data_IF_991016500451
#
_entry.id   IF_991016500451
#
_cell.length_a   1.000
_cell.length_b   1.000
_cell.length_c   1.000
_cell.angle_alpha   90.00
_cell.angle_beta   90.00
_cell.angle_gamma   90.00
#
_symmetry.space_group_name_H-M   'P 1'
#
loop_
_entity.id
_entity.type
_entity.pdbx_description
1 polymer ?
#
# COMPACT_ATOMS: atom_id res chain seq x y z
N UNK A 1 19.13 -4.53 15.11
CA UNK A 1 18.45 -3.60 15.42
C UNK A 1 17.14 -3.97 14.70
N UNK A 2 16.13 -4.91 15.34
CA UNK A 2 14.47 -5.49 14.63
C UNK A 2 13.82 -4.22 14.79
N UNK A 3 14.01 -3.46 13.18
CA UNK A 3 12.71 -2.81 13.28
C UNK A 3 11.30 -3.35 12.76
N UNK A 4 10.73 -3.48 14.08
CA UNK A 4 9.08 -3.98 14.18
C UNK A 4 8.49 -3.34 13.57
N UNK A 5 8.30 -2.68 12.82
CA UNK A 5 7.45 -1.77 12.23
C UNK A 5 6.27 -2.80 11.33
N UNK A 6 5.60 -3.26 12.25
CA UNK A 6 4.49 -4.31 11.53
C UNK A 6 3.07 -3.87 11.81
N UNK A 7 3.03 -2.44 10.89
CA UNK A 7 1.62 -1.70 10.69
C UNK A 7 0.13 -1.75 12.54
N UNK A 8 1.32 -1.65 13.21
CA UNK A 8 0.80 -1.52 14.76
C UNK A 8 -0.65 -0.85 15.04
N UNK A 9 -0.01 0.32 14.13
CA UNK A 9 -0.89 1.59 14.30
C UNK A 9 -2.19 1.45 13.37
N UNK A 10 -2.09 0.75 12.82
CA UNK A 10 -3.35 0.12 11.86
C UNK A 10 -4.47 -0.95 12.58
N UNK A 11 -5.42 -0.41 13.47
CA UNK A 11 -6.63 -0.67 13.98
C UNK A 11 -7.36 -2.00 13.20
N UNK A 12 -8.03 -3.04 13.39
CA UNK A 12 -8.86 -3.58 12.62
C UNK A 12 -8.26 -4.36 11.19
N UNK A 13 -6.64 -4.98 11.27
CA UNK A 13 -6.53 -5.26 10.58
C UNK A 13 -6.73 -6.68 9.91
N UNK A 14 -6.63 -7.28 8.63
CA UNK A 14 -6.90 -8.75 8.67
C UNK A 14 -5.69 -9.09 7.48
N UNK A 15 -5.95 -10.39 8.20
CA UNK A 15 -4.54 -11.06 6.90
C UNK A 15 -5.43 -11.46 5.72
N UNK A 16 -5.63 -11.21 4.68
CA UNK A 16 -6.45 -11.88 3.68
C UNK A 16 -6.45 -13.10 3.46
N UNK A 17 -7.83 -13.79 3.88
CA UNK A 17 -7.50 -15.47 3.97
C UNK A 17 -7.55 -15.94 2.10
N UNK A 18 -6.69 -17.00 2.06
CA UNK A 18 -6.87 -17.67 0.77
C UNK A 18 -6.09 -16.74 0.13
N UNK A 19 -5.25 -15.47 -0.43
CA UNK A 19 -3.93 -15.28 -1.00
C UNK A 19 -2.95 -15.05 -0.66
N UNK A 20 -1.97 -15.47 -1.58
CA UNK A 20 -0.59 -15.55 -0.88
C UNK A 20 -0.26 -13.72 -1.05
N UNK A 21 0.42 -13.43 0.55
CA UNK A 21 0.77 -11.96 0.68
C UNK A 21 1.67 -11.27 -0.71
N UNK A 22 2.75 -12.17 -1.49
CA UNK A 22 3.89 -11.77 -2.01
C UNK A 22 2.90 -11.87 -3.58
N UNK A 23 2.08 -12.79 -3.81
CA UNK A 23 1.22 -12.30 -5.05
C UNK A 23 0.50 -11.11 -5.36
N UNK A 24 -0.27 -10.76 -3.79
CA UNK A 24 -0.87 -9.35 -4.09
C UNK A 24 0.18 -8.27 -3.80
N UNK A 25 1.43 -8.08 -3.44
CA UNK A 25 1.99 -7.21 -3.63
C UNK A 25 2.86 -6.73 -4.97
N UNK A 26 2.95 -8.32 -5.50
CA UNK A 26 3.43 -8.35 -6.92
C UNK A 26 2.67 -7.83 -8.05
N UNK A 27 1.43 -7.79 -8.05
CA UNK A 27 0.42 -7.65 -8.76
C UNK A 27 0.24 -6.16 -8.49
N UNK A 28 -0.12 -5.88 -7.31
CA UNK A 28 0.52 -4.03 -6.75
C UNK A 28 1.63 -3.41 -7.28
N UNK A 29 2.90 -3.88 -7.24
CA UNK A 29 4.20 -3.77 -8.06
C UNK A 29 4.39 -3.56 -9.19
N UNK A 30 4.18 -4.77 -9.59
CA UNK A 30 3.81 -4.76 -11.23
C UNK A 30 2.67 -3.76 -11.91
N UNK A 31 1.69 -3.09 -11.23
CA UNK A 31 0.89 -2.43 -11.35
C UNK A 31 1.50 -0.87 -11.90
N UNK A 32 2.40 -0.38 -10.72
CA UNK A 32 3.03 0.83 -10.49
C UNK A 32 4.09 0.47 -12.04
N UNK A 33 4.76 -0.40 -11.84
CA UNK A 33 6.09 -0.43 -12.77
C UNK A 33 5.62 -0.46 -14.05
N UNK A 34 4.80 -0.61 -14.57
CA UNK A 34 3.56 -0.53 -15.75
C UNK A 34 2.88 0.34 -15.97
N UNK A 35 2.14 0.94 -15.01
CA UNK A 35 1.20 2.22 -14.91
C UNK A 35 1.42 3.38 -15.24
N UNK A 36 0.60 3.86 -15.78
CA UNK A 36 0.52 5.53 -15.83
C UNK A 36 -0.25 6.10 -15.05
N UNK A 37 1.53 7.32 -14.73
CA UNK A 37 1.02 7.87 -13.00
C UNK A 37 0.05 9.59 -13.84
N UNK A 38 -1.37 9.39 -12.95
CA UNK A 38 -1.95 10.40 -13.53
C UNK A 38 -2.09 11.67 -12.53
N UNK A 39 -1.19 11.59 -10.81
CA UNK A 39 -1.54 12.39 -9.83
C UNK A 39 -0.64 12.40 -8.88
N UNK A 40 0.53 13.27 -8.47
CA UNK A 40 0.99 13.26 -7.46
C UNK A 40 -0.04 14.33 -6.61
N UNK A 41 -0.51 13.64 -5.48
CA UNK A 41 -1.31 14.33 -4.72
C UNK A 41 -0.67 14.28 -2.76
N UNK A 42 -1.05 14.76 -2.27
CA UNK A 42 -0.41 15.28 -0.57
C UNK A 42 -1.19 14.11 -0.07
N UNK A 43 -1.12 13.90 1.06
CA UNK A 43 -1.30 12.79 1.93
C UNK A 43 -3.21 13.37 2.57
N UNK A 44 -2.86 14.49 2.77
CA UNK A 44 -4.47 15.07 2.46
C UNK A 44 -5.94 15.02 1.60
N UNK A 45 -5.12 14.75 0.38
CA UNK A 45 -5.91 14.33 -0.71
C UNK A 45 -6.51 12.78 -0.83
N UNK A 46 -5.44 12.37 0.00
CA UNK A 46 -5.92 10.75 0.09
C UNK A 46 -6.88 9.88 0.24
N UNK A 47 -8.26 11.01 1.01
CA UNK A 47 -9.48 10.63 1.67
C UNK A 47 -10.37 11.01 0.11
N UNK A 48 -10.34 12.06 -0.42
CA UNK A 48 -10.86 12.01 -1.86
C UNK A 48 -10.87 11.06 -2.95
N UNK A 49 -9.45 10.11 -3.02
CA UNK A 49 -9.08 9.13 -3.83
C UNK A 49 -9.51 7.84 -3.12
N UNK A 50 -9.30 7.67 -1.96
CA UNK A 50 -9.87 6.40 -1.47
C UNK A 50 -11.42 6.34 -1.31
N UNK A 51 -11.97 5.84 -2.94
CA UNK A 51 -13.38 5.66 -2.96
C UNK A 51 -14.15 4.57 -2.66
N UNK A 52 -13.13 3.22 -2.15
CA UNK A 52 -13.82 1.59 -2.38
C UNK A 52 -13.83 1.70 -0.29
N UNK A 53 -14.91 0.46 -0.04
CA UNK A 53 -14.38 0.78 0.96
C UNK A 53 -13.91 0.12 2.28
N UNK A 54 -12.97 -0.91 1.19
CA UNK A 54 -11.60 -1.34 1.97
C UNK A 54 -10.43 -1.81 1.18
N UNK A 55 -9.14 -1.75 1.47
CA UNK A 55 -7.76 -1.69 0.89
C UNK A 55 -7.01 -3.08 1.28
N UNK A 56 -6.28 -3.23 0.54
CA UNK A 56 -5.01 -4.47 0.55
C UNK A 56 -4.00 -2.66 0.79
N UNK A 57 -3.09 -2.79 1.99
CA UNK A 57 -2.37 -2.33 1.98
C UNK A 57 -0.59 -3.12 2.61
N UNK A 58 0.06 -2.92 1.46
CA UNK A 58 1.31 -3.37 1.54
C UNK A 58 2.83 -2.41 2.08
N UNK A 59 3.85 -2.92 2.58
CA UNK A 59 4.56 -2.38 2.70
C UNK A 59 6.16 -2.44 1.64
N UNK A 60 6.44 -1.34 1.07
CA UNK A 60 7.06 -1.32 0.07
C UNK A 60 8.32 -1.83 0.00
N UNK A 61 8.87 -2.72 0.56
CA UNK A 61 10.18 -3.82 0.80
C UNK A 61 10.27 -4.74 0.08
N UNK A 62 11.05 -4.52 -0.77
CA UNK A 62 11.48 -5.58 -1.67
C UNK A 62 13.23 -5.59 -1.91
N UNK A 63 13.83 -6.52 -1.80
CA UNK A 63 15.07 -6.64 -2.06
C UNK A 63 15.10 -7.20 -3.38
N UNK A 64 16.53 -7.47 -3.99
CA UNK A 64 16.70 -7.36 -5.48
C UNK A 64 17.89 -8.91 -5.06
N UNK A 65 17.63 -9.74 -5.54
CA UNK A 65 18.90 -11.33 -5.99
C UNK A 65 19.46 -11.09 -7.26
N UNK A 66 19.99 -10.20 -7.55
CA UNK A 66 20.15 -10.48 -9.29
C UNK A 66 19.10 -9.44 -9.73
N UNK A 67 18.16 -9.95 -10.68
CA UNK A 67 17.41 -9.69 -11.13
C UNK A 67 15.95 -9.91 -10.93
N UNK A 68 16.04 -10.75 -9.46
CA UNK A 68 15.06 -10.87 -9.09
C UNK A 68 14.43 -10.73 -7.94
N UNK A 69 13.19 -9.88 -7.74
CA UNK A 69 12.40 -9.01 -6.30
C UNK A 69 12.42 -10.16 -5.96
N UNK A 70 12.50 -9.35 -4.75
CA UNK A 70 12.09 -10.46 -3.24
C UNK A 70 10.95 -9.68 -2.31
N UNK A 71 9.75 -9.89 -2.14
CA UNK A 71 9.08 -9.01 -1.03
C UNK A 71 9.63 -9.72 0.12
N UNK A 72 10.02 -8.30 0.96
CA UNK A 72 10.42 -8.95 2.37
C UNK A 72 9.31 -8.21 3.42
N UNK A 73 8.42 -7.32 2.98
CA UNK A 73 7.11 -6.84 3.80
C UNK A 73 6.40 -7.39 4.11
N UNK A 74 5.19 -7.04 4.35
CA UNK A 74 3.67 -7.63 5.02
C UNK A 74 3.09 -6.84 4.16
N UNK A 75 1.53 -7.41 3.79
CA UNK A 75 0.30 -7.30 3.49
C UNK A 75 -0.57 -7.77 4.28
N UNK A 76 -1.46 -6.46 4.24
CA UNK A 76 -2.58 -6.89 5.51
C UNK A 76 -3.94 -5.82 4.69
N UNK A 77 -5.63 -6.67 4.85
CA UNK A 77 -6.13 -5.53 4.42
C UNK A 77 -7.30 -4.61 5.57
N UNK A 78 -7.59 -3.76 5.32
CA UNK A 78 -8.60 -2.36 6.23
C UNK A 78 -9.36 -1.98 5.29
N UNK A 79 -10.39 -1.80 6.17
CA UNK A 79 -11.41 -0.53 5.83
C UNK A 79 -10.83 0.96 5.91
N UNK A 80 -11.33 1.74 4.76
CA UNK A 80 -11.04 3.22 4.41
C UNK A 80 -10.54 3.69 6.05
N UNK A 81 -11.12 3.81 6.76
CA UNK A 81 -11.63 4.94 7.90
C UNK A 81 -10.35 4.18 8.53
N UNK A 82 -10.10 3.18 8.85
CA UNK A 82 -9.08 2.89 9.85
C UNK A 82 -7.60 3.04 9.02
N UNK A 83 -7.20 2.80 7.81
CA UNK A 83 -6.38 3.23 7.03
C UNK A 83 -6.16 4.41 6.93
N UNK A 84 -7.18 5.24 7.07
CA UNK A 84 -6.99 7.09 7.36
C UNK A 84 -6.16 7.28 8.31
N UNK A 85 -7.08 6.73 9.40
CA UNK A 85 -6.53 6.78 10.71
C UNK A 85 -4.87 6.36 10.63
N UNK A 86 -4.73 5.46 10.22
CA UNK A 86 -3.59 5.10 10.65
C UNK A 86 -2.43 5.76 9.98
N UNK A 87 -3.00 6.47 8.47
CA UNK A 87 -1.75 7.04 7.77
C UNK A 87 -1.72 8.27 8.60
N UNK A 88 -2.37 9.26 8.95
CA UNK A 88 -2.42 10.36 10.05
C UNK A 88 -1.47 10.40 11.15
N UNK A 89 -1.78 9.57 11.89
CA UNK A 89 -1.15 9.11 13.13
C UNK A 89 0.45 9.08 12.61
N UNK A 90 0.66 8.04 11.43
CA UNK A 90 2.08 7.26 11.30
C UNK A 90 2.77 8.78 11.00
N UNK A 91 2.06 10.19 9.87
CA UNK A 91 2.39 10.93 9.40
C UNK A 91 3.05 11.87 11.09
N UNK A 92 2.02 12.50 11.97
CA UNK A 92 2.22 12.78 13.11
C UNK A 92 3.35 12.27 13.75
N UNK A 93 3.79 11.51 13.83
CA UNK A 93 4.58 10.24 14.71
C UNK A 93 5.91 10.54 13.83
N UNK A 94 6.17 11.01 12.77
CA UNK A 94 7.03 10.89 11.60
C UNK A 94 7.59 9.14 11.05
N UNK A 95 6.72 8.53 11.28
CA UNK A 95 6.93 7.28 10.97
C UNK A 95 5.73 6.80 9.58
N UNK A 96 5.65 7.51 9.01
CA UNK A 96 5.06 7.23 8.12
C UNK A 96 6.18 6.65 6.82
N UNK A 97 5.94 5.23 6.29
CA UNK A 97 6.69 4.44 5.55
C UNK A 97 6.20 4.73 3.95
N UNK A 98 7.23 4.28 3.15
CA UNK A 98 6.50 3.69 1.70
C UNK A 98 5.59 2.26 1.87
N UNK A 99 4.41 3.09 1.33
CA UNK A 99 3.12 1.95 1.29
C UNK A 99 2.70 1.45 -0.87
N UNK A 100 2.60 0.67 -0.85
CA UNK A 100 1.27 0.13 -2.05
C UNK A 100 -0.35 0.04 -1.28
N UNK A 101 -1.02 1.10 -1.82
CA UNK A 101 -2.52 0.63 -1.36
C UNK A 101 -3.60 0.35 -2.45
N UNK A 102 -4.17 -0.59 -2.61
CA UNK A 102 -5.19 -1.12 -3.59
C UNK A 102 -6.48 -1.25 -3.23
N UNK A 103 -7.23 -1.19 -3.86
CA UNK A 103 -8.95 -1.83 -3.65
C UNK A 103 -8.55 -3.20 -3.43
N UNK A 104 -9.60 -3.74 -2.57
CA UNK A 104 -9.32 -5.36 -2.30
C UNK A 104 -9.83 -6.00 -4.02
N UNK A 105 -9.17 -6.87 -4.34
CA UNK A 105 -9.17 -7.29 -5.72
C UNK A 105 -8.82 -8.35 -5.84
N UNK A 106 -9.70 -9.58 -6.75
CA UNK A 106 -8.84 -10.39 -6.96
C UNK A 106 -8.01 -11.13 -8.19
N UNK A 107 -8.19 -10.47 -9.42
CA UNK A 107 -6.50 -10.84 -10.15
C UNK A 107 -6.03 -9.67 -10.47
N UNK A 108 -6.68 -8.62 -10.04
CA UNK A 108 -5.79 -7.26 -10.94
C UNK A 108 -6.66 -6.21 -10.13
N UNK A 109 -5.32 -5.02 -8.98
CA UNK A 109 -6.08 -3.92 -8.67
C UNK A 109 -6.87 -2.79 -10.33
N UNK A 110 -7.42 -1.89 -9.57
CA UNK A 110 -8.58 -1.52 -10.55
C UNK A 110 -7.49 -0.18 -10.59
N UNK A 111 -6.54 0.03 -9.70
CA UNK A 111 -5.38 1.30 -8.72
C UNK A 111 -4.88 0.70 -8.15
N UNK A 112 -3.83 1.23 -8.31
CA UNK A 112 -2.14 1.65 -7.25
C UNK A 112 -2.27 2.42 -6.58
N UNK A 113 -2.13 3.24 -5.58
CA UNK A 113 -1.43 4.20 -4.90
C UNK A 113 -0.07 4.27 -4.20
N UNK A 114 0.84 4.60 -4.56
CA UNK A 114 2.47 4.80 -3.87
C UNK A 114 2.69 5.94 -2.90
N UNK A 115 2.63 5.45 -1.97
CA UNK A 115 2.38 6.69 -0.83
C UNK A 115 3.93 6.03 -0.41
N UNK A 116 5.21 7.31 -0.32
CA UNK A 116 6.12 7.80 0.24
C UNK A 116 6.45 8.66 1.15
N UNK A 117 7.76 9.05 1.77
CA UNK A 117 7.50 9.79 3.28
C UNK A 117 6.69 11.27 2.69
N UNK A 118 7.36 11.56 0.99
CA UNK A 118 7.26 12.92 1.05
C UNK A 118 6.06 13.18 0.05
N UNK A 119 5.27 12.35 -0.99
CA UNK A 119 4.20 12.05 -1.87
C UNK A 119 3.79 10.68 -1.69
N UNK A 120 2.55 11.07 -2.53
CA UNK A 120 1.48 10.28 -3.06
C UNK A 120 1.23 10.44 -3.98
N UNK A 121 1.20 9.06 -4.84
CA UNK A 121 1.27 9.02 -6.40
C UNK A 121 0.16 7.66 -6.89
N UNK A 122 -0.79 8.69 -7.69
CA UNK A 122 -1.94 7.42 -8.19
C UNK A 122 -1.31 7.19 -9.70
N UNK A 123 -1.79 5.77 -9.79
CA UNK A 123 -1.35 5.04 -10.88
C UNK A 123 -2.65 4.14 -11.25
N UNK A 124 -2.89 4.03 -12.48
CA UNK A 124 -4.13 3.54 -13.35
C UNK A 124 -4.02 2.61 -14.44
N UNK A 125 -4.51 2.25 -15.05
CA UNK A 125 -4.20 1.12 -16.01
C UNK A 125 -5.16 1.65 -17.07
N UNK A 126 -4.96 2.42 -18.24
CA UNK A 126 -6.00 2.41 -19.31
C UNK A 126 -6.53 1.49 -20.20
#
# INVERSE_FOLDING_TARGET
MKNEYYFNLLVKKEIPPNKDHEDIFFKMFEFVMGGTLYESSSLDSLKDILCEESYYIAHNLVTYKGNKAIFKGKVVASEKENLVSFLYKSAELDDLRALLIAPIFNEKPKYVIYLTEDSCHFYHKN
#
